data_IF_016881833985
#
_entry.id   IF_016881833985
#
_cell.length_a   1.000
_cell.length_b   1.000
_cell.length_c   1.000
_cell.angle_alpha   90.00
_cell.angle_beta   90.00
_cell.angle_gamma   90.00
#
_symmetry.space_group_name_H-M   'P 1'
#
loop_
_entity.id
_entity.type
_entity.pdbx_description
1 polymer ?
#
# COMPACT_ATOMS: atom_id res chain seq x y z
N UNK A 1 -4.14 5.97 1.36
CA UNK A 1 -4.78 4.36 2.32
C UNK A 1 -3.30 3.30 2.72
N UNK A 2 -3.18 3.14 3.84
CA UNK A 2 -2.37 2.79 4.04
C UNK A 2 -2.69 1.04 4.17
N UNK A 3 -1.48 0.61 3.57
CA UNK A 3 -1.07 -1.17 3.10
C UNK A 3 -0.26 -2.08 3.22
N UNK A 4 -0.44 -3.25 3.42
CA UNK A 4 0.86 -4.48 3.92
C UNK A 4 0.29 -5.26 4.94
N UNK A 5 1.44 -6.83 4.98
CA UNK A 5 0.92 -7.41 5.91
C UNK A 5 0.37 -6.88 7.57
N UNK A 6 -0.91 -7.52 8.17
CA UNK A 6 -1.39 -6.85 9.07
C UNK A 6 -0.95 -7.58 9.94
N UNK A 7 0.02 -7.28 11.09
CA UNK A 7 0.44 -8.38 12.00
C UNK A 7 -0.64 -8.54 13.32
N UNK A 8 -1.89 -8.32 13.40
CA UNK A 8 -3.09 -8.79 13.94
C UNK A 8 -4.13 -9.37 13.43
N UNK A 9 -4.20 -9.75 12.14
CA UNK A 9 -5.18 -10.40 11.27
C UNK A 9 -5.36 -11.64 11.75
N UNK A 10 -5.94 -12.36 12.47
CA UNK A 10 -5.94 -14.03 12.51
C UNK A 10 -6.39 -14.77 11.84
N UNK A 11 -7.50 -14.32 10.58
CA UNK A 11 -8.43 -15.17 9.68
C UNK A 11 -8.36 -14.16 8.61
N UNK A 12 -8.55 -15.13 7.11
CA UNK A 12 -9.07 -14.46 6.17
C UNK A 12 -10.29 -13.16 6.23
N UNK A 13 -11.32 -13.70 6.84
CA UNK A 13 -12.53 -12.79 7.27
C UNK A 13 -11.91 -11.49 7.31
N UNK A 14 -11.02 -11.16 8.69
CA UNK A 14 -10.85 -10.23 9.48
C UNK A 14 -10.26 -8.97 8.14
N UNK A 15 -9.47 -9.05 7.04
CA UNK A 15 -9.81 -8.39 5.98
C UNK A 15 -10.61 -7.04 5.58
N UNK A 16 -11.75 -7.74 6.23
CA UNK A 16 -13.12 -7.12 5.83
C UNK A 16 -13.23 -5.52 6.26
N UNK A 17 -13.74 -4.01 5.79
CA UNK A 17 -13.54 -3.29 6.18
C UNK A 17 -12.18 -2.22 6.16
N UNK A 18 -11.44 -3.12 6.39
CA UNK A 18 -9.61 -2.83 5.95
C UNK A 18 -9.47 -1.96 4.20
N UNK A 19 -8.41 -1.48 4.65
CA UNK A 19 -7.88 -1.32 3.43
C UNK A 19 -7.25 -1.60 2.79
N UNK A 20 -6.68 -3.32 3.24
CA UNK A 20 -6.36 -4.11 2.89
C UNK A 20 -7.43 -5.15 1.90
N UNK A 21 -8.71 -4.99 2.84
CA UNK A 21 -9.63 -5.53 1.80
C UNK A 21 -10.10 -4.38 0.50
N UNK A 22 -9.92 -3.25 0.88
CA UNK A 22 -10.48 -2.88 -0.47
C UNK A 22 -9.29 -3.55 -1.86
N UNK A 23 -8.19 -3.47 -1.50
CA UNK A 23 -7.13 -3.80 -2.65
C UNK A 23 -7.35 -5.51 -2.87
N UNK A 24 -7.11 -6.17 -2.11
CA UNK A 24 -7.42 -7.44 -2.01
C UNK A 24 -9.00 -7.56 -2.87
N UNK A 25 -9.86 -7.23 -2.28
CA UNK A 25 -11.08 -7.09 -3.13
C UNK A 25 -11.61 -6.86 -4.14
N UNK A 26 -10.44 -5.72 -4.75
CA UNK A 26 -10.80 -5.49 -6.16
C UNK A 26 -9.92 -6.32 -6.90
N UNK A 27 -8.69 -6.48 -6.48
CA UNK A 27 -8.16 -7.94 -6.79
C UNK A 27 -9.12 -9.22 -7.35
N UNK A 28 -9.34 -9.58 -7.02
CA UNK A 28 -10.56 -10.85 -6.81
C UNK A 28 -11.93 -10.37 -7.41
N UNK A 29 -12.35 -9.03 -7.25
CA UNK A 29 -14.16 -9.07 -7.83
C UNK A 29 -13.47 -7.71 -8.82
N UNK A 30 -12.66 -7.10 -9.12
CA UNK A 30 -12.42 -6.10 -10.00
C UNK A 30 -12.91 -4.75 -9.47
N UNK A 31 -12.38 -3.97 -9.96
CA UNK A 31 -11.65 -2.59 -9.35
C UNK A 31 -12.94 -1.51 -8.80
N UNK A 32 -13.35 -1.54 -7.72
CA UNK A 32 -14.27 -1.01 -6.85
C UNK A 32 -14.30 0.67 -7.14
N UNK A 33 -13.70 1.35 -7.38
CA UNK A 33 -13.74 2.44 -7.74
C UNK A 33 -12.45 2.88 -9.15
N UNK A 34 -12.84 3.97 -9.85
CA UNK A 34 -11.19 4.61 -11.01
C UNK A 34 -10.62 5.38 -9.74
N UNK A 35 -10.86 5.63 -8.34
CA UNK A 35 -9.83 6.38 -7.84
C UNK A 35 -8.33 6.33 -7.75
N UNK A 36 -7.86 7.39 -7.64
CA UNK A 36 -6.12 7.06 -7.25
C UNK A 36 -5.90 6.31 -6.25
N UNK A 37 -5.31 5.08 -6.42
CA UNK A 37 -4.70 4.64 -5.30
C UNK A 37 -3.49 5.38 -4.87
N UNK A 38 -4.11 6.39 -4.03
CA UNK A 38 -2.83 7.21 -3.05
C UNK A 38 -2.34 6.04 -1.73
N UNK A 39 -1.50 5.30 -1.83
CA UNK A 39 -1.03 4.11 -1.19
C UNK A 39 0.28 4.35 -0.27
N UNK A 40 0.82 3.75 0.72
CA UNK A 40 1.41 3.66 1.66
C UNK A 40 1.74 2.45 2.48
N UNK A 41 3.47 1.95 2.50
CA UNK A 41 3.57 0.69 3.26
C UNK A 41 3.24 0.93 4.32
N UNK A 42 2.76 0.30 5.62
CA UNK A 42 2.21 0.02 6.85
C UNK A 42 3.66 -0.07 7.50
N UNK A 43 4.54 -0.79 6.93
CA UNK A 43 5.59 -0.52 7.58
C UNK A 43 6.75 1.15 7.23
N UNK A 44 6.66 1.98 6.32
CA UNK A 44 6.85 2.94 6.50
C UNK A 44 6.21 4.27 7.03
N UNK A 45 4.97 3.39 7.40
CA UNK A 45 4.57 4.47 8.51
C UNK A 45 4.52 4.11 9.77
N UNK A 46 5.14 2.42 10.30
CA UNK A 46 5.80 2.27 11.54
C UNK A 46 7.03 3.31 11.50
N UNK A 47 7.88 3.11 10.32
CA UNK A 47 9.62 3.53 10.64
C UNK A 47 9.09 4.81 10.95
N UNK A 48 8.13 5.90 10.29
CA UNK A 48 7.94 7.32 10.10
C UNK A 48 7.13 7.55 11.29
N UNK A 49 6.66 6.54 12.31
CA UNK A 49 6.18 6.49 13.78
C UNK A 49 7.58 7.11 14.66
N UNK A 50 8.26 5.92 14.42
CA UNK A 50 9.60 6.04 15.50
C UNK A 50 10.42 6.50 14.85
N UNK A 51 10.78 6.94 13.88
CA UNK A 51 11.96 8.32 13.68
C UNK A 51 11.24 9.66 13.82
N UNK A 52 10.44 9.88 14.04
CA UNK A 52 9.57 11.50 14.51
C UNK A 52 9.65 11.38 15.95
N UNK A 53 10.20 10.58 16.88
CA UNK A 53 10.63 10.28 18.51
C UNK A 53 11.83 11.10 18.74
N UNK A 54 12.11 10.65 17.53
CA UNK A 54 14.27 11.72 17.35
C UNK A 54 14.34 13.20 18.18
N UNK A 55 14.84 13.27 19.52
CA UNK A 55 14.90 14.35 19.94
C UNK A 55 15.63 15.92 18.96
N UNK A 56 16.20 15.52 18.58
CA UNK A 56 17.01 16.59 16.58
C UNK A 56 15.97 17.06 16.00
N UNK A 57 14.74 16.55 16.21
CA UNK A 57 13.75 17.23 15.52
C UNK A 57 12.84 18.53 16.22
N UNK A 58 12.37 19.03 15.40
CA UNK A 58 12.19 20.42 16.16
C UNK A 58 10.35 19.91 16.45
N UNK A 59 9.61 20.62 17.55
CA UNK A 59 8.89 20.09 18.13
C UNK A 59 7.87 20.97 17.15
N UNK A 60 6.66 20.06 17.40
CA UNK A 60 5.14 20.40 16.73
C UNK A 60 5.50 20.46 15.18
N UNK A 61 6.26 19.85 14.55
CA UNK A 61 6.29 19.51 13.17
C UNK A 61 5.40 18.25 13.07
N UNK A 62 4.89 18.30 11.54
CA UNK A 62 3.91 17.44 11.03
C UNK A 62 4.65 17.00 9.74
N UNK A 63 4.92 15.93 9.37
CA UNK A 63 4.90 15.04 7.92
C UNK A 63 4.11 14.26 7.02
N UNK A 64 4.38 14.61 5.87
CA UNK A 64 3.28 13.70 5.29
C UNK A 64 4.01 12.50 4.97
N UNK A 65 3.36 11.52 4.63
CA UNK A 65 3.53 9.96 5.07
C UNK A 65 3.05 9.36 3.97
N UNK A 66 3.45 9.58 2.46
CA UNK A 66 2.98 8.94 1.43
C UNK A 66 3.39 8.88 0.51
N UNK A 67 3.49 7.04 0.04
CA UNK A 67 4.36 6.36 -0.71
C UNK A 67 4.45 6.95 -2.11
N UNK A 68 4.87 5.86 -2.90
CA UNK A 68 4.61 6.21 -4.71
C UNK A 68 3.17 5.89 -4.62
N UNK A 69 2.57 6.60 -5.81
CA UNK A 69 1.48 6.34 -6.67
C UNK A 69 1.99 4.88 -7.27
N UNK A 70 0.64 4.20 -6.86
CA UNK A 70 0.08 2.58 -8.02
C UNK A 70 -1.03 3.07 -8.85
N UNK A 71 -1.17 2.51 -9.69
CA UNK A 71 -2.25 2.26 -10.89
C UNK A 71 -2.76 1.07 -10.73
N UNK A 72 -4.02 0.86 -11.41
CA UNK A 72 -4.60 -0.51 -11.43
C UNK A 72 -3.59 -1.46 -12.52
N UNK A 73 -3.21 -1.44 -13.18
CA UNK A 73 -1.64 -1.78 -14.42
C UNK A 73 -1.09 -1.70 -13.31
N UNK A 74 -0.69 -0.86 -12.30
CA UNK A 74 1.12 -1.61 -11.72
C UNK A 74 0.53 -2.96 -11.08
N UNK A 75 -0.94 -3.00 -10.43
CA UNK A 75 -1.32 -4.16 -9.25
C UNK A 75 -1.68 -5.19 -10.30
N UNK A 76 -2.21 -5.20 -11.75
CA UNK A 76 -2.16 -6.20 -12.62
C UNK A 76 -0.85 -7.01 -12.63
N UNK A 77 -0.47 -6.18 -13.42
CA UNK A 77 1.38 -6.63 -13.68
C UNK A 77 2.05 -6.99 -12.72
N UNK A 78 2.24 -6.69 -11.49
CA UNK A 78 2.64 -7.94 -10.38
C UNK A 78 1.74 -8.58 -10.21
N UNK A 79 0.48 -9.42 -10.25
CA UNK A 79 -0.27 -10.15 -10.13
C UNK A 79 -0.32 -11.16 -11.09
N UNK A 80 -0.04 -10.84 -12.45
CA UNK A 80 -0.07 -11.61 -13.61
C UNK A 80 1.90 -12.24 -13.12
N UNK A 81 2.78 -11.30 -12.91
CA UNK A 81 4.08 -12.02 -12.50
C UNK A 81 4.54 -12.66 -11.78
N UNK A 82 3.52 -12.82 -10.69
CA UNK A 82 3.69 -12.89 -8.98
C UNK A 82 3.17 -14.52 -8.69
N UNK A 83 1.54 -14.58 -9.06
CA UNK A 83 0.71 -15.14 -8.62
C UNK A 83 -0.42 -15.39 -10.08
N UNK A 84 0.53 -16.16 -10.96
CA UNK A 84 -0.32 -16.67 -12.21
C UNK A 84 -1.05 -17.83 -12.26
N UNK A 85 -1.05 -17.99 -11.44
CA UNK A 85 -2.25 -19.17 -11.00
C UNK A 85 -3.42 -18.79 -10.15
N UNK A 86 -3.91 -17.85 -9.46
CA UNK A 86 -4.49 -16.66 -8.45
C UNK A 86 -5.54 -16.46 -9.43
N UNK A 87 -6.79 -16.90 -9.95
CA UNK A 87 -7.64 -16.09 -10.51
C UNK A 87 -8.07 -14.68 -10.09
N UNK A 88 -8.07 -13.82 -11.07
CA UNK A 88 -8.47 -12.21 -10.85
C UNK A 88 -9.30 -11.67 -12.03
N UNK A 89 -10.51 -10.72 -11.48
CA UNK A 89 -11.26 -10.20 -12.03
C UNK A 89 -10.44 -8.95 -12.31
N UNK A 90 -9.33 -8.07 -12.00
CA UNK A 90 -9.14 -6.34 -11.75
C UNK A 90 -8.67 -6.89 -13.34
N UNK A 91 -9.21 -5.44 -14.52
CA UNK A 91 -8.66 -4.94 -15.30
C UNK A 91 -7.68 -4.25 -15.12
N UNK A 92 -6.60 -3.58 -16.35
CA UNK A 92 -6.32 -2.68 -16.18
C UNK A 92 -6.67 -1.42 -16.47
N UNK A 93 -6.86 -0.34 -15.41
CA UNK A 93 -7.48 0.71 -16.13
C UNK A 93 -6.74 1.59 -17.25
N UNK A 94 -7.07 2.61 -17.98
CA UNK A 94 -6.84 3.64 -18.89
C UNK A 94 -5.79 4.16 -17.89
N UNK A 95 -5.11 4.35 -17.67
CA UNK A 95 -3.91 4.88 -16.88
C UNK A 95 -4.17 7.05 -16.56
N UNK A 96 -5.09 6.79 -14.91
CA UNK A 96 -4.93 7.82 -14.37
C UNK A 96 -3.38 8.40 -13.95
N UNK A 97 -3.05 10.05 -14.49
CA UNK A 97 -2.32 10.51 -13.72
C UNK A 97 -2.12 10.48 -12.52
N UNK A 98 -2.20 9.56 -11.80
CA UNK A 98 -1.86 9.81 -9.71
C UNK A 98 -0.94 10.64 -10.02
N UNK A 99 -1.16 11.94 -9.13
CA UNK A 99 -0.20 13.03 -8.47
C UNK A 99 0.94 12.08 -7.74
N UNK A 100 1.88 12.63 -7.22
CA UNK A 100 2.86 12.09 -6.25
C UNK A 100 2.82 13.23 -5.11
N UNK A 101 2.32 12.64 -3.86
CA UNK A 101 2.40 13.94 -3.05
C UNK A 101 3.60 14.27 -2.62
N UNK A 102 4.13 15.71 -1.99
CA UNK A 102 4.90 15.94 -1.73
C UNK A 102 5.82 15.66 -0.58
N UNK A 103 6.43 14.74 -0.29
CA UNK A 103 6.61 14.22 0.56
C UNK A 103 8.35 14.31 1.18
N UNK A 104 8.93 15.62 0.56
CA UNK A 104 10.26 16.02 0.38
C UNK A 104 10.61 16.40 1.77
N UNK A 105 10.01 16.37 3.09
CA UNK A 105 10.09 17.21 3.90
C UNK A 105 10.22 15.37 5.22
N UNK A 106 9.32 14.85 4.49
CA UNK A 106 9.71 13.58 5.44
C UNK A 106 10.61 13.03 5.04
N UNK A 107 11.14 12.33 3.55
CA UNK A 107 12.18 12.07 3.35
C UNK A 107 13.74 12.77 3.28
N UNK A 108 13.64 13.72 3.83
CA UNK A 108 14.91 14.81 4.15
C UNK A 108 15.15 14.65 5.83
N UNK A 109 13.86 15.09 6.78
CA UNK A 109 14.42 14.98 8.16
C UNK A 109 14.46 13.83 8.39
N UNK A 110 13.07 12.75 7.77
CA UNK A 110 13.23 11.23 8.93
C UNK A 110 13.85 10.36 7.90
N UNK A 111 14.12 10.57 7.00
CA UNK A 111 15.17 9.88 6.38
C UNK A 111 14.18 8.76 5.54
N UNK A 112 13.34 8.70 5.36
CA UNK A 112 12.32 7.74 5.10
C UNK A 112 12.93 7.51 3.74
N UNK A 113 12.49 6.04 3.09
CA UNK A 113 12.67 5.70 1.83
C UNK A 113 11.19 4.70 1.16
N UNK A 114 10.23 5.11 0.44
CA UNK A 114 9.25 4.47 0.25
C UNK A 114 9.46 3.07 -0.45
N UNK A 115 8.09 1.94 0.30
CA UNK A 115 8.40 0.74 -0.35
C UNK A 115 7.87 0.92 -1.86
N UNK A 116 8.80 0.07 -2.91
CA UNK A 116 7.81 -0.36 -4.45
C UNK A 116 6.23 -0.68 -3.92
N UNK A 117 5.41 -0.60 -5.16
CA UNK A 117 4.25 -1.11 -5.48
C UNK A 117 4.32 -2.07 -4.73
N UNK A 118 5.46 -3.07 -5.46
CA UNK A 118 5.31 -4.27 -5.83
C UNK A 118 5.16 -5.46 -4.31
N UNK A 119 6.52 -4.46 -3.53
CA UNK A 119 6.39 -5.17 -2.02
C UNK A 119 5.10 -4.78 -1.41
N UNK A 120 4.61 -3.92 -1.46
CA UNK A 120 2.93 -3.22 -0.75
C UNK A 120 2.00 -4.63 -1.32
N UNK A 121 1.84 -4.77 -2.74
CA UNK A 121 0.74 -5.91 -2.96
C UNK A 121 1.27 -7.16 -2.79
N UNK A 122 2.43 -7.52 -2.80
CA UNK A 122 3.05 -8.86 -2.32
C UNK A 122 2.71 -8.62 -0.94
N UNK A 123 2.62 -8.66 -0.04
CA UNK A 123 2.58 -8.06 1.36
C UNK A 123 1.47 -8.23 1.94
N UNK A 124 0.08 -8.03 0.94
CA UNK A 124 -1.12 -8.23 1.50
C UNK A 124 -2.02 -9.02 0.63
N UNK A 125 -1.15 -10.10 -0.74
CA UNK A 125 -1.75 -11.21 -1.29
C UNK A 125 -1.04 -12.36 -0.82
N UNK A 126 0.49 -12.53 -0.56
CA UNK A 126 0.77 -12.93 0.35
C UNK A 126 -0.05 -14.05 1.87
N UNK A 127 -0.26 -12.47 2.69
CA UNK A 127 -0.64 -12.64 3.73
C UNK A 127 -2.09 -13.26 3.57
N UNK A 128 -3.18 -12.99 2.55
CA UNK A 128 -4.57 -13.20 2.45
C UNK A 128 -4.51 -14.64 1.83
N UNK A 129 -3.67 -15.20 0.76
CA UNK A 129 -4.02 -16.08 0.55
C UNK A 129 -3.34 -17.54 1.70
N UNK A 130 -2.07 -17.54 2.49
CA UNK A 130 -2.06 -18.04 3.43
C UNK A 130 -3.31 -18.04 4.18
N UNK A 131 -3.93 -17.64 4.23
CA UNK A 131 -5.47 -18.40 4.96
C UNK A 131 -6.41 -19.30 4.08
N UNK A 132 -6.29 -19.43 2.85
CA UNK A 132 -6.53 -20.39 2.21
C UNK A 132 -5.69 -21.54 1.95
#
# INVERSE_FOLDING_TARGET
MVYGHNLVQKSAGEIEGSTNGLLFGSIMNGAQSDFPLLSVYVGDVADAHVKALSPTLQSSTSYLVSGDPMTWKDVVEVVQKNYPTVPYKLVPNANPKVGKADTARAEKELGLQWAKPEKVIKEVMDQQLAFF
#
